data_IF_324884328359
#
_entry.id   IF_324884328359
#
_cell.length_a   1.000
_cell.length_b   1.000
_cell.length_c   1.000
_cell.angle_alpha   90.00
_cell.angle_beta   90.00
_cell.angle_gamma   90.00
#
_symmetry.space_group_name_H-M   'P 1'
#
loop_
_entity.id
_entity.type
_entity.pdbx_description
1 polymer ?
#
# COMPACT_ATOMS: atom_id res chain seq x y z
N UNK A 1 12.19 28.38 18.72
CA UNK A 1 12.08 28.09 17.25
C UNK A 1 13.95 28.32 16.95
N UNK A 2 14.60 26.98 16.29
CA UNK A 2 15.75 27.27 16.03
C UNK A 2 16.41 28.50 15.40
N UNK A 3 17.41 28.41 15.24
CA UNK A 3 18.06 29.72 14.75
C UNK A 3 18.15 29.13 12.76
N UNK A 4 18.22 30.33 12.05
CA UNK A 4 18.07 30.15 10.11
C UNK A 4 19.33 28.72 10.00
N UNK A 5 20.50 29.21 10.89
CA UNK A 5 21.88 28.42 11.04
C UNK A 5 21.65 27.04 10.95
N UNK A 6 21.29 27.06 12.50
CA UNK A 6 21.02 25.35 12.72
C UNK A 6 20.07 25.14 11.55
N UNK A 7 19.14 25.35 11.63
CA UNK A 7 17.77 24.64 11.02
C UNK A 7 18.75 24.50 9.35
N UNK A 8 19.60 24.85 8.88
CA UNK A 8 20.42 24.98 7.99
C UNK A 8 21.57 23.32 7.95
N UNK A 9 21.89 23.74 9.00
CA UNK A 9 23.05 22.38 9.29
C UNK A 9 22.06 21.17 9.62
N UNK A 10 20.91 20.91 10.06
CA UNK A 10 20.30 19.87 10.37
C UNK A 10 19.98 19.26 9.09
N UNK A 11 19.00 20.48 8.20
CA UNK A 11 18.97 19.88 6.44
C UNK A 11 19.56 19.33 5.84
N UNK A 12 20.73 19.93 5.84
CA UNK A 12 22.43 19.46 5.64
C UNK A 12 22.61 18.07 5.86
N UNK A 13 22.76 18.09 7.39
CA UNK A 13 22.94 16.20 7.93
C UNK A 13 21.92 15.35 7.63
N UNK A 14 20.46 15.48 7.12
CA UNK A 14 19.49 14.85 6.80
C UNK A 14 19.91 14.27 5.48
N UNK A 15 20.06 15.55 4.70
CA UNK A 15 20.03 15.29 3.53
C UNK A 15 21.44 13.96 2.83
N UNK A 16 22.75 14.33 3.99
CA UNK A 16 24.42 13.46 3.58
C UNK A 16 23.03 12.20 4.27
N UNK A 17 22.79 12.00 5.04
CA UNK A 17 22.20 10.48 6.00
C UNK A 17 21.31 9.63 4.40
N UNK A 18 20.59 10.48 4.23
CA UNK A 18 19.18 10.18 3.11
C UNK A 18 20.06 9.54 1.32
N UNK A 19 21.55 10.18 1.59
CA UNK A 19 22.26 9.76 0.33
C UNK A 19 22.93 8.74 1.22
N UNK A 20 22.63 8.12 1.94
CA UNK A 20 23.53 6.75 2.58
C UNK A 20 24.45 6.91 3.69
N UNK A 21 25.05 7.90 3.83
CA UNK A 21 26.09 8.61 5.17
C UNK A 21 25.53 7.56 6.39
N UNK A 22 26.72 7.09 7.10
CA UNK A 22 26.08 6.21 8.25
C UNK A 22 26.80 6.65 9.31
N UNK A 23 26.29 6.72 10.64
CA UNK A 23 26.93 6.95 11.88
C UNK A 23 27.56 4.95 12.33
N UNK A 24 28.55 4.85 12.32
CA UNK A 24 28.92 3.93 12.45
C UNK A 24 28.83 3.71 14.13
N UNK A 25 28.30 4.58 15.16
CA UNK A 25 28.06 4.64 15.97
C UNK A 25 26.82 3.88 16.39
N UNK A 26 25.76 4.44 15.60
CA UNK A 26 24.60 4.15 16.16
C UNK A 26 23.53 3.23 14.57
N UNK A 27 24.77 2.72 13.87
CA UNK A 27 24.12 2.13 12.20
C UNK A 27 23.51 1.28 12.41
N UNK A 28 22.90 0.46 13.68
CA UNK A 28 22.11 -0.53 13.66
C UNK A 28 20.93 -0.01 14.94
N UNK A 29 21.13 1.41 15.00
CA UNK A 29 19.83 1.71 15.91
C UNK A 29 18.60 1.43 15.52
N UNK A 30 17.77 1.00 16.13
CA UNK A 30 15.99 1.22 15.62
C UNK A 30 15.07 2.52 16.66
N UNK A 31 15.99 2.14 17.97
CA UNK A 31 14.89 3.25 18.83
C UNK A 31 15.91 3.88 19.21
N UNK A 32 15.73 5.25 20.23
CA UNK A 32 16.33 6.11 20.88
C UNK A 32 16.20 6.94 21.90
N UNK A 33 16.25 7.39 23.07
CA UNK A 33 15.16 7.85 23.90
C UNK A 33 16.67 8.71 24.75
N UNK A 34 16.07 10.79 24.51
CA UNK A 34 17.42 10.91 25.83
C UNK A 34 16.83 10.59 26.94
N UNK A 35 18.71 10.87 28.01
CA UNK A 35 18.84 10.59 29.64
C UNK A 35 17.24 10.93 30.07
N UNK A 36 16.52 12.17 30.12
CA UNK A 36 15.89 12.69 31.23
C UNK A 36 14.47 11.74 30.50
N UNK A 37 14.30 10.52 30.10
CA UNK A 37 13.49 10.17 29.20
C UNK A 37 13.49 8.64 29.51
N UNK A 38 12.76 7.79 30.60
CA UNK A 38 12.78 6.39 30.62
C UNK A 38 11.34 5.59 29.72
N UNK A 39 11.44 4.99 29.01
CA UNK A 39 10.25 4.39 28.34
C UNK A 39 10.38 2.82 29.12
N UNK A 40 9.42 2.47 28.93
CA UNK A 40 9.00 0.83 29.60
C UNK A 40 9.41 0.16 28.86
N UNK A 41 9.92 0.39 27.44
CA UNK A 41 10.42 -0.87 26.84
C UNK A 41 12.11 -0.82 26.59
N UNK A 42 12.52 0.38 27.23
CA UNK A 42 14.05 0.54 27.33
C UNK A 42 15.26 -0.22 27.75
N UNK A 43 14.37 -1.30 28.96
CA UNK A 43 15.47 -2.50 29.12
C UNK A 43 14.89 -3.63 28.79
N UNK A 44 13.71 -3.64 27.17
CA UNK A 44 13.52 -4.84 26.71
C UNK A 44 14.32 -4.64 25.13
N UNK A 45 15.52 -3.76 25.32
CA UNK A 45 16.21 -3.62 23.98
C UNK A 45 17.88 -3.59 24.13
N UNK A 46 18.62 -3.92 23.67
CA UNK A 46 19.99 -3.41 23.70
C UNK A 46 20.14 -2.02 23.48
N UNK A 47 21.10 -1.23 24.63
CA UNK A 47 21.51 -0.01 24.43
C UNK A 47 22.93 -0.24 23.47
N UNK A 48 23.06 0.21 23.00
CA UNK A 48 24.41 0.36 22.06
C UNK A 48 25.59 1.61 21.78
N UNK A 49 24.73 2.63 22.13
CA UNK A 49 25.46 3.89 22.19
C UNK A 49 24.77 5.30 22.72
N UNK A 50 25.60 5.94 23.05
CA UNK A 50 25.44 7.50 23.76
C UNK A 50 25.51 8.66 22.71
N UNK A 51 24.98 9.27 22.12
CA UNK A 51 25.55 10.74 21.38
C UNK A 51 24.76 11.43 22.27
N UNK A 52 25.65 12.93 22.63
CA UNK A 52 24.89 13.84 23.32
C UNK A 52 24.22 13.25 24.43
N UNK A 53 22.62 13.91 24.64
CA UNK A 53 21.70 13.03 25.54
C UNK A 53 20.98 11.95 25.09
N UNK A 54 21.51 11.57 23.54
CA UNK A 54 20.66 10.10 23.12
C UNK A 54 20.99 9.21 23.59
N UNK A 55 20.32 8.03 23.87
CA UNK A 55 20.64 6.83 23.88
C UNK A 55 20.20 5.84 22.69
N UNK A 56 20.68 4.97 22.22
CA UNK A 56 20.11 4.84 21.06
C UNK A 56 20.37 2.76 21.48
N UNK A 57 19.52 2.42 20.39
CA UNK A 57 18.96 0.88 20.94
C UNK A 57 18.84 0.03 19.80
N UNK A 58 19.07 -1.07 19.79
CA UNK A 58 18.35 -2.10 18.98
C UNK A 58 17.49 -3.52 19.21
N UNK A 59 17.10 -3.94 18.56
CA UNK A 59 16.63 -5.61 18.65
C UNK A 59 17.47 -6.40 19.64
N UNK A 60 16.98 -7.28 20.44
CA UNK A 60 17.77 -8.30 21.20
C UNK A 60 17.88 -9.18 19.98
N UNK A 61 18.86 -10.29 19.97
CA UNK A 61 18.79 -11.68 18.71
C UNK A 61 19.14 -11.10 17.87
N UNK A 62 18.64 -11.78 16.39
CA UNK A 62 18.97 -11.98 15.42
C UNK A 62 18.41 -10.81 14.60
N UNK A 63 17.52 -10.36 14.92
CA UNK A 63 16.61 -9.20 14.69
C UNK A 63 17.43 -7.79 14.80
N UNK A 64 18.29 -7.90 15.65
CA UNK A 64 19.05 -6.37 15.65
C UNK A 64 20.63 -6.26 15.01
N UNK A 65 20.72 -7.52 14.02
CA UNK A 65 22.19 -7.85 13.91
C UNK A 65 22.02 -7.63 12.32
N UNK A 66 23.31 -7.05 11.59
CA UNK A 66 23.12 -6.57 9.83
C UNK A 66 22.37 -7.16 9.46
N UNK A 67 22.28 -8.56 9.58
CA UNK A 67 21.51 -9.78 8.43
C UNK A 67 20.21 -9.35 8.66
N UNK A 68 19.47 -9.02 9.30
CA UNK A 68 18.28 -8.64 9.47
C UNK A 68 17.68 -7.48 8.52
N UNK A 69 18.98 -6.34 8.37
CA UNK A 69 18.76 -5.45 7.43
C UNK A 69 18.92 -5.28 6.29
N UNK A 70 18.81 -6.60 5.57
CA UNK A 70 18.93 -6.76 4.06
C UNK A 70 17.85 -6.53 3.30
N UNK A 71 16.51 -5.63 3.59
CA UNK A 71 15.51 -4.99 1.98
C UNK A 71 16.61 -4.17 1.87
N UNK A 72 15.93 -4.10 0.43
CA UNK A 72 16.29 -2.66 -0.53
C UNK A 72 15.54 -1.76 -0.71
N UNK A 73 16.01 -0.79 -0.31
CA UNK A 73 15.30 0.52 -0.10
C UNK A 73 14.72 0.51 -2.07
N UNK A 74 13.60 0.40 -2.39
CA UNK A 74 12.57 0.43 -3.55
C UNK A 74 12.69 1.82 -3.88
N UNK A 75 12.93 2.72 -3.71
CA UNK A 75 13.23 4.20 -4.01
C UNK A 75 11.98 4.96 -3.81
N UNK A 76 10.90 4.39 -3.19
CA UNK A 76 9.78 5.17 -3.24
C UNK A 76 8.85 5.08 -1.46
N UNK A 77 8.79 6.15 -0.92
CA UNK A 77 8.31 6.34 0.62
C UNK A 77 7.14 6.50 0.17
N UNK A 78 6.26 5.80 1.08
CA UNK A 78 4.52 5.46 0.68
C UNK A 78 4.11 6.81 1.22
N UNK A 79 2.84 7.67 0.75
CA UNK A 79 2.33 8.62 0.71
C UNK A 79 1.61 8.44 1.44
N UNK A 80 1.61 9.65 2.95
CA UNK A 80 0.34 9.57 4.10
C UNK A 80 -0.60 10.32 3.66
N UNK A 81 -1.29 9.76 2.97
CA UNK A 81 -3.09 10.78 2.92
C UNK A 81 -3.23 11.72 3.79
N UNK A 82 -3.27 11.52 5.03
CA UNK A 82 -3.65 12.16 6.40
C UNK A 82 -2.97 13.37 6.67
N UNK A 83 -1.39 13.44 6.26
CA UNK A 83 -0.30 13.95 6.22
C UNK A 83 -0.66 15.27 4.80
N UNK A 84 -1.39 14.69 3.88
CA UNK A 84 -1.22 15.96 2.25
C UNK A 84 -1.65 17.32 2.45
N UNK A 85 -2.22 17.50 3.67
CA UNK A 85 -2.96 18.66 4.24
C UNK A 85 -1.68 19.36 4.77
N UNK A 86 -0.49 19.05 5.29
CA UNK A 86 0.18 19.94 6.10
C UNK A 86 1.79 19.68 4.78
N UNK A 87 1.96 18.50 4.34
CA UNK A 87 3.38 18.38 3.53
C UNK A 87 2.77 18.21 2.05
N UNK A 88 3.27 18.84 0.95
CA UNK A 88 2.96 18.24 -0.52
C UNK A 88 4.31 17.62 -0.70
N UNK A 89 5.25 16.79 -0.01
CA UNK A 89 5.46 15.55 0.04
C UNK A 89 5.15 14.02 -0.03
N UNK A 90 3.41 14.35 0.42
CA UNK A 90 2.65 13.36 1.04
C UNK A 90 1.65 13.47 -0.22
N UNK A 91 1.41 14.70 -1.14
CA UNK A 91 0.46 14.53 -2.08
C UNK A 91 0.92 13.97 -3.35
N UNK A 92 -0.18 12.99 -3.78
CA UNK A 92 0.25 12.30 -5.26
C UNK A 92 0.59 13.14 -6.46
N UNK A 93 1.53 12.70 -7.07
CA UNK A 93 1.90 12.85 -8.89
C UNK A 93 2.99 13.50 -9.24
N UNK A 94 3.45 12.98 -9.83
CA UNK A 94 4.46 12.73 -11.13
C UNK A 94 4.48 14.58 -11.77
N UNK A 95 4.20 15.37 -10.93
CA UNK A 95 4.03 16.90 -11.35
C UNK A 95 5.33 17.89 -10.51
N UNK A 96 6.11 18.29 -11.38
CA UNK A 96 6.94 19.48 -11.22
C UNK A 96 6.00 20.75 -11.27
N UNK A 97 6.25 20.67 -9.78
CA UNK A 97 5.35 21.72 -9.31
C UNK A 97 6.37 23.41 -9.41
N UNK A 98 5.68 24.15 -9.99
CA UNK A 98 6.15 25.78 -9.60
C UNK A 98 5.47 26.21 -8.92
N UNK A 99 6.16 26.56 -7.19
CA UNK A 99 4.56 27.39 -6.54
C UNK A 99 4.62 28.54 -6.71
N UNK A 100 3.88 29.17 -7.14
CA UNK A 100 3.46 30.61 -7.15
C UNK A 100 3.11 30.89 -5.76
N UNK A 101 4.12 31.37 -4.99
CA UNK A 101 3.75 31.92 -3.97
C UNK A 101 1.87 32.59 -3.59
N UNK A 102 0.93 32.06 -2.93
CA UNK A 102 -0.24 33.05 -2.53
C UNK A 102 -1.66 32.42 -2.47
N UNK A 103 -1.86 30.85 -3.21
CA UNK A 103 -3.34 30.20 -3.43
C UNK A 103 -2.87 28.67 -3.23
N UNK A 104 -4.03 28.01 -2.78
CA UNK A 104 -4.08 27.11 -2.76
C UNK A 104 -4.41 26.51 -3.65
N UNK A 105 -3.92 25.48 -4.39
CA UNK A 105 -3.56 24.60 -5.70
C UNK A 105 -4.77 23.51 -5.20
N UNK A 106 -5.95 23.44 -6.10
CA UNK A 106 -6.74 22.11 -6.07
C UNK A 106 -6.35 22.00 -6.94
N UNK A 107 -5.64 20.75 -6.73
CA UNK A 107 -4.91 19.95 -8.32
C UNK A 107 -5.29 18.61 -7.70
N UNK A 108 -5.98 17.71 -8.73
CA UNK A 108 -6.05 16.64 -8.88
C UNK A 108 -5.27 15.71 -9.11
N UNK A 109 -5.26 14.22 -8.47
CA UNK A 109 -4.27 13.52 -7.83
C UNK A 109 -3.96 12.69 -9.01
N UNK A 110 -2.71 12.45 -9.60
CA UNK A 110 -2.32 10.92 -10.23
C UNK A 110 -1.28 10.50 -9.74
N UNK A 111 -1.37 9.19 -8.94
CA UNK A 111 -0.17 8.31 -8.35
C UNK A 111 0.03 7.09 -9.49
N UNK A 112 1.51 7.21 -9.30
CA UNK A 112 1.79 5.78 -10.05
C UNK A 112 2.10 4.58 -8.60
N UNK A 113 1.28 4.20 -7.97
CA UNK A 113 1.78 2.90 -7.21
C UNK A 113 2.24 1.61 -7.87
N UNK A 114 2.65 0.53 -7.28
CA UNK A 114 2.76 -0.79 -7.88
C UNK A 114 1.93 -1.14 -8.63
N UNK A 115 2.49 -1.56 -9.91
CA UNK A 115 1.43 -1.48 -11.38
C UNK A 115 0.71 -2.71 -10.77
N UNK A 116 -0.82 -2.30 -10.83
CA UNK A 116 -1.55 -4.04 -11.05
C UNK A 116 -1.05 -3.93 -12.97
N UNK A 117 -0.26 -4.86 -13.07
CA UNK A 117 -0.16 -5.08 -14.12
C UNK A 117 -1.27 -5.35 -15.19
N UNK A 118 -1.85 -4.37 -15.70
CA UNK A 118 -3.23 -4.25 -16.37
C UNK A 118 -2.86 -5.02 -17.36
N UNK A 119 -3.05 -6.66 -17.34
CA UNK A 119 -2.89 -8.09 -18.61
C UNK A 119 -3.83 -7.20 -19.16
N UNK A 120 -3.68 -7.22 -20.40
CA UNK A 120 -4.86 -7.26 -20.87
C UNK A 120 -5.98 -7.57 -20.69
N UNK A 121 -7.35 -7.60 -20.64
CA UNK A 121 -8.76 -8.40 -19.99
C UNK A 121 -8.94 -8.35 -18.64
N UNK A 122 -7.89 -7.64 -17.61
CA UNK A 122 -7.99 -7.18 -16.34
C UNK A 122 -8.85 -5.89 -16.36
N UNK A 123 -9.94 -5.74 -15.22
CA UNK A 123 -11.01 -4.72 -14.76
C UNK A 123 -10.79 -4.87 -13.50
N UNK A 124 -10.81 -3.59 -12.78
CA UNK A 124 -11.27 -3.22 -11.40
C UNK A 124 -12.66 -2.34 -11.40
N UNK A 125 -13.46 -2.86 -10.35
CA UNK A 125 -14.66 -2.02 -10.19
C UNK A 125 -14.93 -1.73 -8.46
N UNK A 126 -15.78 -0.55 -8.06
CA UNK A 126 -15.95 -0.43 -6.88
C UNK A 126 -17.03 -1.18 -6.81
N UNK A 127 -17.60 -2.07 -5.45
CA UNK A 127 -18.67 -2.51 -5.47
C UNK A 127 -19.53 -2.12 -4.09
N UNK A 128 -19.50 -0.47 -3.68
CA UNK A 128 -19.89 -0.34 -2.97
C UNK A 128 -21.45 0.12 -2.37
N UNK A 129 -22.52 -0.46 -3.11
CA UNK A 129 -23.84 -0.72 -3.52
C UNK A 129 -24.02 -1.78 -2.80
N UNK A 130 -24.35 -2.06 -1.52
CA UNK A 130 -25.26 -3.70 -1.35
C UNK A 130 -26.10 -3.50 -2.21
N UNK A 131 -26.53 -4.22 -2.28
CA UNK A 131 -27.81 -5.40 -3.14
C UNK A 131 -27.97 -6.45 -3.53
N UNK A 132 -28.57 -6.90 -4.57
CA UNK A 132 -28.97 -9.06 -4.71
C UNK A 132 -27.25 -8.91 -5.59
N UNK A 133 -26.59 -8.02 -5.95
CA UNK A 133 -25.13 -8.15 -6.33
C UNK A 133 -25.71 -9.17 -8.10
N UNK A 134 -26.99 -8.98 -8.50
CA UNK A 134 -27.13 -9.21 -9.61
C UNK A 134 -26.45 -8.03 -10.76
N UNK A 135 -26.79 -6.76 -10.16
CA UNK A 135 -26.66 -5.76 -11.10
C UNK A 135 -24.86 -5.56 -11.61
N UNK A 136 -24.33 -6.77 -10.43
CA UNK A 136 -22.40 -6.24 -10.50
C UNK A 136 -22.21 -7.34 -11.49
N UNK A 137 -23.24 -8.76 -12.24
CA UNK A 137 -22.74 -9.73 -13.01
C UNK A 137 -23.13 -9.37 -14.29
N UNK A 138 -24.47 -8.23 -14.26
CA UNK A 138 -24.46 -7.51 -15.51
C UNK A 138 -23.09 -6.37 -16.14
N UNK A 139 -22.76 -5.38 -15.37
CA UNK A 139 -21.38 -4.54 -15.08
C UNK A 139 -20.25 -5.81 -15.37
N UNK A 140 -19.96 -6.29 -15.04
CA UNK A 140 -18.86 -7.22 -15.42
C UNK A 140 -18.88 -7.72 -16.91
N UNK A 141 -20.57 -8.43 -16.98
CA UNK A 141 -20.45 -8.71 -18.38
C UNK A 141 -20.81 -7.27 -19.49
N UNK A 142 -20.68 -6.38 -19.29
CA UNK A 142 -20.77 -5.20 -20.13
C UNK A 142 -19.31 -5.07 -20.42
N UNK A 143 -18.32 -4.89 -19.08
CA UNK A 143 -16.81 -4.67 -19.33
C UNK A 143 -16.51 -5.91 -20.02
N UNK A 144 -16.72 -7.02 -20.03
CA UNK A 144 -16.22 -8.18 -21.31
C UNK A 144 -16.49 -8.26 -22.42
N UNK A 145 -17.31 -7.36 -22.89
CA UNK A 145 -17.82 -7.46 -23.96
C UNK A 145 -16.84 -6.84 -25.42
N UNK A 146 -16.39 -8.08 -26.31
CA UNK A 146 -15.53 -7.87 -27.38
C UNK A 146 -13.48 -8.39 -26.80
N UNK A 147 -13.79 -8.99 -25.53
CA UNK A 147 -12.54 -9.49 -25.07
C UNK A 147 -12.72 -10.81 -25.21
N UNK A 148 -11.21 -11.58 -25.83
CA UNK A 148 -11.23 -12.57 -25.51
C UNK A 148 -10.89 -13.51 -24.35
N UNK A 149 -10.48 -13.13 -23.47
CA UNK A 149 -9.97 -13.13 -21.76
C UNK A 149 -10.26 -12.24 -21.35
N UNK A 150 -11.30 -11.88 -20.18
CA UNK A 150 -11.72 -10.94 -19.48
C UNK A 150 -12.08 -11.63 -17.87
N UNK A 151 -11.18 -10.63 -16.89
CA UNK A 151 -11.81 -10.72 -15.46
C UNK A 151 -11.54 -9.68 -15.22
N UNK A 152 -13.04 -9.55 -14.17
CA UNK A 152 -13.65 -8.35 -13.69
C UNK A 152 -13.41 -8.51 -12.18
N UNK A 153 -12.53 -7.82 -11.44
CA UNK A 153 -12.59 -8.04 -9.15
C UNK A 153 -12.80 -6.63 -9.15
N UNK A 154 -13.77 -6.90 -8.29
CA UNK A 154 -14.76 -5.88 -7.62
C UNK A 154 -14.23 -6.00 -6.02
N UNK A 155 -14.07 -4.50 -5.76
CA UNK A 155 -13.70 -4.47 -4.61
C UNK A 155 -14.48 -3.45 -3.32
N UNK A 156 -14.37 -3.45 -2.30
CA UNK A 156 -15.50 -2.50 -1.61
C UNK A 156 -14.39 -1.08 -1.03
N UNK A 157 -14.96 -0.08 -0.47
CA UNK A 157 -13.94 0.97 0.12
C UNK A 157 -13.62 0.79 1.86
N UNK A 158 -14.36 -0.46 2.22
CA UNK A 158 -13.48 -0.72 3.66
C UNK A 158 -12.53 -1.89 3.32
N UNK A 159 -12.27 -2.50 2.43
CA UNK A 159 -11.18 -3.39 1.95
C UNK A 159 -10.30 -2.36 1.02
N UNK A 160 -10.53 -1.16 0.97
CA UNK A 160 -9.48 -0.32 0.61
C UNK A 160 -8.08 -0.05 1.87
N UNK A 161 -7.17 -0.27 1.98
CA UNK A 161 -6.21 -0.35 2.53
C UNK A 161 -5.43 0.74 1.92
N UNK A 162 -3.95 1.58 3.10
CA UNK A 162 -3.42 2.57 2.25
C UNK A 162 -2.56 2.34 0.72
N UNK A 163 -3.64 2.74 -0.01
CA UNK A 163 -3.49 3.00 -1.63
C UNK A 163 -3.49 4.28 -2.22
N UNK A 164 -3.13 4.69 -3.24
CA UNK A 164 -3.30 6.24 -3.70
C UNK A 164 -4.60 6.05 -4.68
N UNK A 165 -5.45 7.06 -4.69
CA UNK A 165 -6.41 7.41 -5.56
C UNK A 165 -6.85 6.41 -7.00
N UNK A 166 -5.53 6.68 -7.16
CA UNK A 166 -5.90 6.03 -8.59
C UNK A 166 -5.19 4.44 -8.37
N UNK A 167 -4.44 3.89 -7.63
CA UNK A 167 -4.24 2.52 -7.64
C UNK A 167 -4.58 2.11 -5.96
N UNK A 168 -5.70 1.84 -5.58
CA UNK A 168 -6.04 1.41 -4.30
C UNK A 168 -5.59 -0.14 -3.70
N UNK A 169 -5.18 -0.40 -2.65
CA UNK A 169 -4.64 -1.16 -1.92
C UNK A 169 -5.77 -2.30 -1.31
N UNK A 170 -6.12 -2.80 -2.38
CA UNK A 170 -7.64 -3.76 -2.00
C UNK A 170 -7.00 -5.27 -1.27
N UNK A 171 -7.35 -5.30 0.18
CA UNK A 171 -7.08 -6.13 1.27
C UNK A 171 -8.16 -7.57 1.35
N UNK A 172 -9.57 -7.25 0.60
CA UNK A 172 -10.51 -8.04 0.01
C UNK A 172 -10.85 -7.86 -1.11
N UNK A 173 -11.33 -9.09 -1.69
CA UNK A 173 -12.34 -9.40 -2.98
C UNK A 173 -13.90 -9.22 -2.62
N UNK A 174 -14.62 -8.63 -3.50
CA UNK A 174 -16.32 -8.47 -3.02
C UNK A 174 -16.72 -9.08 -3.68
N UNK A 175 -16.66 -9.34 -5.44
CA UNK A 175 -16.97 -9.69 -6.32
C UNK A 175 -16.13 -10.18 -7.62
N UNK A 176 -16.06 -11.16 -8.03
CA UNK A 176 -15.10 -11.22 -9.34
C UNK A 176 -16.12 -12.17 -10.53
N UNK A 177 -15.49 -11.64 -11.69
CA UNK A 177 -16.35 -12.38 -12.52
C UNK A 177 -15.04 -12.59 -13.77
N UNK A 178 -14.98 -13.74 -13.86
CA UNK A 178 -14.01 -14.04 -15.45
C UNK A 178 -14.76 -15.12 -16.50
N UNK A 179 -14.20 -14.47 -17.89
CA UNK A 179 -15.30 -15.16 -18.57
C UNK A 179 -13.32 -15.63 -20.06
N UNK A 180 -13.41 -16.42 -20.61
CA UNK A 180 -12.34 -16.88 -21.24
C UNK A 180 -13.25 -17.17 -22.63
N UNK A 181 -12.88 -16.82 -23.54
CA UNK A 181 -13.40 -17.41 -25.18
C UNK A 181 -12.70 -18.44 -25.61
N UNK A 182 -11.64 -18.76 -24.94
CA UNK A 182 -10.69 -19.93 -25.49
C UNK A 182 -10.92 -20.95 -24.65
N UNK A 183 -11.48 -21.00 -23.53
CA UNK A 183 -11.45 -22.43 -22.50
C UNK A 183 -13.10 -22.40 -22.51
N UNK A 184 -13.91 -21.70 -22.96
CA UNK A 184 -15.46 -21.32 -22.72
C UNK A 184 -15.63 -21.34 -20.86
N UNK A 185 -14.62 -21.28 -20.28
CA UNK A 185 -14.53 -20.35 -18.65
C UNK A 185 -15.73 -19.42 -19.05
N UNK A 186 -16.78 -19.88 -17.76
CA UNK A 186 -17.35 -18.03 -17.25
C UNK A 186 -17.84 -18.55 -15.72
N UNK A 187 -17.02 -17.82 -14.92
CA UNK A 187 -17.66 -17.78 -13.20
C UNK A 187 -17.64 -16.52 -13.14
N UNK A 188 -19.05 -16.22 -11.97
CA UNK A 188 -19.18 -15.38 -11.50
C UNK A 188 -19.24 -16.02 -9.89
N UNK A 189 -18.44 -15.06 -8.65
CA UNK A 189 -18.57 -15.43 -7.40
C UNK A 189 -18.63 -13.97 -6.62
N UNK A 190 -19.29 -13.95 -5.67
CA UNK A 190 -19.46 -12.66 -4.80
C UNK A 190 -19.26 -13.58 -3.27
N UNK A 191 -18.34 -12.52 -2.17
CA UNK A 191 -18.83 -12.46 -0.98
C UNK A 191 -19.58 -12.55 -0.37
N UNK A 192 -19.95 -14.20 0.11
CA UNK A 192 -21.69 -14.04 0.38
C UNK A 192 -21.71 -13.46 1.86
N UNK A 193 -20.56 -13.24 2.63
CA UNK A 193 -21.60 -12.46 4.03
C UNK A 193 -21.63 -11.32 3.04
N UNK A 194 -21.27 -10.65 2.65
CA UNK A 194 -21.98 -9.25 2.16
C UNK A 194 -23.19 -9.66 1.20
N UNK A 195 -22.98 -10.61 0.19
CA UNK A 195 -24.09 -10.58 -0.71
C UNK A 195 -25.30 -11.89 -0.70
N UNK A 196 -26.17 -12.03 -0.15
CA UNK A 196 -26.91 -13.06 0.28
C UNK A 196 -27.00 -13.85 -1.45
N UNK A 197 -26.61 -15.24 -1.20
CA UNK A 197 -26.41 -16.14 -2.23
C UNK A 197 -27.36 -17.09 -2.13
N UNK A 198 -28.32 -18.08 -2.77
CA UNK A 198 -28.83 -18.86 -3.19
C UNK A 198 -28.00 -20.65 -3.29
N UNK A 199 -27.14 -20.50 -3.55
CA UNK A 199 -26.11 -21.34 -3.69
C UNK A 199 -24.47 -20.99 -3.09
N UNK A 200 -23.78 -21.88 -2.55
CA UNK A 200 -22.40 -21.68 -1.55
C UNK A 200 -21.36 -21.49 -3.09
N UNK A 201 -21.88 -22.51 -4.18
CA UNK A 201 -20.90 -22.17 -5.51
C UNK A 201 -20.39 -20.90 -6.09
N UNK A 202 -21.72 -20.23 -5.48
CA UNK A 202 -21.50 -18.36 -5.92
C UNK A 202 -20.56 -17.62 -5.32
N UNK A 203 -20.20 -18.54 -4.00
CA UNK A 203 -19.11 -17.83 -3.33
C UNK A 203 -18.18 -17.76 -2.96
N UNK A 204 -17.15 -16.79 -2.80
CA UNK A 204 -16.02 -16.98 -2.93
C UNK A 204 -14.95 -17.67 -1.77
N UNK A 205 -14.33 -18.35 -2.13
CA UNK A 205 -13.72 -19.14 -1.22
C UNK A 205 -12.56 -18.17 -0.51
N UNK A 206 -11.70 -18.52 0.58
CA UNK A 206 -11.00 -18.28 1.09
C UNK A 206 -9.44 -17.70 -0.01
N UNK A 207 -9.04 -18.76 -0.63
CA UNK A 207 -8.40 -18.79 -1.77
C UNK A 207 -8.44 -17.58 -2.88
N UNK A 208 -10.06 -17.59 -3.10
CA UNK A 208 -10.06 -16.75 -4.14
C UNK A 208 -10.49 -15.14 -3.42
N UNK A 209 -10.67 -14.58 -2.05
CA UNK A 209 -10.97 -13.94 -1.22
C UNK A 209 -9.55 -12.97 -1.02
N UNK A 210 -8.21 -13.49 -1.63
CA UNK A 210 -6.52 -13.43 -1.06
C UNK A 210 -5.92 -13.21 -2.42
N UNK A 211 -6.54 -12.65 -3.08
CA UNK A 211 -5.60 -13.31 -4.61
C UNK A 211 -5.37 -12.47 -5.01
N UNK A 212 -4.59 -11.04 -4.81
CA UNK A 212 -3.87 -10.52 -5.41
C UNK A 212 -2.58 -11.31 -6.10
N UNK A 213 -2.51 -12.70 -5.63
CA UNK A 213 -1.03 -13.18 -6.70
C UNK A 213 -1.50 -14.35 -8.05
N UNK A 214 -2.90 -14.39 -8.20
CA UNK A 214 -2.89 -14.83 -9.51
C UNK A 214 -2.79 -14.87 -10.65
N UNK A 215 -2.44 -15.54 -11.51
CA UNK A 215 -2.04 -15.59 -12.54
C UNK A 215 -2.87 -16.08 -13.54
N UNK A 216 -3.71 -17.18 -13.06
CA UNK A 216 -5.12 -17.24 -14.65
C UNK A 216 -5.09 -18.59 -14.76
N UNK A 217 -4.53 -19.67 -13.75
CA UNK A 217 -4.46 -20.97 -14.02
C UNK A 217 -5.97 -21.55 -12.71
N UNK A 218 -7.03 -21.58 -13.57
CA UNK A 218 -8.38 -22.23 -13.64
C UNK A 218 -8.33 -23.86 -13.28
N UNK A 219 -7.51 -24.64 -13.43
CA UNK A 219 -7.20 -25.91 -13.95
C UNK A 219 -8.11 -26.15 -12.58
N UNK A 220 -8.14 -26.23 -11.96
CA UNK A 220 -8.75 -26.71 -10.34
C UNK A 220 -9.81 -25.92 -9.45
N UNK A 221 -10.62 -25.62 -10.28
CA UNK A 221 -11.87 -24.75 -9.54
C UNK A 221 -12.89 -25.65 -9.49
N UNK A 222 -12.80 -26.80 -8.87
CA UNK A 222 -13.92 -27.44 -8.23
C UNK A 222 -13.77 -27.66 -7.25
#
# INVERSE_FOLDING_TARGET
MPSPAAWRRAQKTAADFLAGEIDPTVGLATHYHTEQVHPYWSATLDKIAKVGDHLFFRWRGSWGRKAAFGAHYVGDEPYQLKLAALSLAHNTADGTVTVAAGTLPTVELTTAAATLTKNPGEHFILVDGGGDGTGLAMQGLNECIGQTYCKVVGWDRRSQTNGAPARPLIGTVAFLYVSDKRTGVEIVLWDCARFNRPVDTQCLSDRNRRWITFQGDLSRAS
#
